data_IF_112689460453
#
_entry.id   IF_112689460453
#
_cell.length_a   1.000
_cell.length_b   1.000
_cell.length_c   1.000
_cell.angle_alpha   90.00
_cell.angle_beta   90.00
_cell.angle_gamma   90.00
#
_symmetry.space_group_name_H-M   'P 1'
#
loop_
_entity.id
_entity.type
_entity.pdbx_description
1 polymer ?
#
# COMPACT_ATOMS: atom_id res chain seq x y z
N UNK A 1 9.41 25.70 -14.12
CA UNK A 1 8.95 24.26 -15.09
C UNK A 1 8.43 23.29 -13.42
N UNK A 2 7.27 23.05 -13.76
CA UNK A 2 5.90 22.55 -12.56
C UNK A 2 6.40 20.58 -12.93
N UNK A 3 7.04 19.90 -12.55
CA UNK A 3 6.99 18.45 -12.32
C UNK A 3 5.57 18.75 -11.68
N UNK A 4 4.54 18.54 -11.86
CA UNK A 4 3.66 17.50 -11.26
C UNK A 4 4.14 16.17 -11.69
N UNK A 5 4.13 15.69 -10.11
CA UNK A 5 4.20 14.63 -10.07
C UNK A 5 3.56 13.40 -10.34
N UNK A 6 3.30 12.98 -11.44
CA UNK A 6 2.16 12.09 -11.73
C UNK A 6 1.85 10.74 -10.67
N UNK A 7 1.60 10.74 -9.76
CA UNK A 7 1.64 10.01 -8.31
C UNK A 7 1.19 8.60 -9.17
N UNK A 8 2.54 7.91 -9.20
CA UNK A 8 2.24 6.69 -9.94
C UNK A 8 0.83 6.05 -9.77
N UNK A 9 0.19 5.32 -10.78
CA UNK A 9 -1.12 4.69 -10.88
C UNK A 9 -0.49 3.47 -10.80
N UNK A 10 0.34 2.82 -10.20
CA UNK A 10 0.65 1.78 -9.75
C UNK A 10 0.28 1.60 -8.25
N UNK A 11 0.38 2.55 -7.46
CA UNK A 11 0.56 2.91 -5.99
C UNK A 11 -0.96 2.92 -5.74
N UNK A 12 -1.68 3.91 -6.56
CA UNK A 12 -2.92 3.62 -6.35
C UNK A 12 -3.70 2.95 -6.80
N UNK A 13 -3.40 2.19 -7.81
CA UNK A 13 -4.36 0.70 -8.31
C UNK A 13 -4.11 -0.67 -6.96
N UNK A 14 -2.50 -0.72 -6.50
CA UNK A 14 -1.96 -1.17 -5.20
C UNK A 14 -3.11 -0.72 -3.89
N UNK A 15 -3.18 0.32 -3.61
CA UNK A 15 -3.82 0.39 -2.38
C UNK A 15 -5.54 0.11 -2.59
N UNK A 16 -6.10 0.64 -3.98
CA UNK A 16 -7.33 -0.20 -4.32
C UNK A 16 -7.80 -1.30 -4.33
N UNK A 17 -6.80 -2.29 -4.86
CA UNK A 17 -6.57 -3.81 -4.83
C UNK A 17 -6.66 -3.62 -3.04
N UNK A 18 -5.92 -3.82 -2.63
CA UNK A 18 -5.90 -4.13 -0.97
C UNK A 18 -6.88 -3.15 -0.28
N UNK A 19 -6.82 -2.44 -0.64
CA UNK A 19 -8.52 -1.97 0.39
C UNK A 19 -10.13 -2.50 0.14
N UNK A 20 -9.96 -2.92 -1.53
CA UNK A 20 -11.11 -4.15 -1.50
C UNK A 20 -11.01 -5.12 -1.16
N UNK A 21 -9.96 -5.74 -1.02
CA UNK A 21 -9.16 -7.44 -0.69
C UNK A 21 -9.29 -6.93 0.95
N UNK A 22 -9.32 -6.16 1.69
CA UNK A 22 -9.33 -6.38 3.29
C UNK A 22 -10.43 -5.60 3.53
N UNK A 23 -11.03 -4.92 2.53
CA UNK A 23 -12.48 -4.39 3.29
C UNK A 23 -11.69 -3.47 3.79
N UNK A 24 -11.03 -2.14 3.57
CA UNK A 24 -10.34 -0.93 4.04
C UNK A 24 -10.88 0.24 3.36
N UNK A 25 -10.67 1.45 3.61
CA UNK A 25 -11.31 2.35 3.24
C UNK A 25 -9.39 3.15 2.61
N UNK A 26 -9.53 3.66 1.65
CA UNK A 26 -8.18 4.54 1.15
C UNK A 26 -8.44 6.42 1.91
N UNK A 27 -7.17 6.27 2.51
CA UNK A 27 -7.34 7.62 2.95
C UNK A 27 -6.79 8.88 1.94
N UNK A 28 -7.87 9.96 2.22
CA UNK A 28 -7.91 10.91 1.20
C UNK A 28 -7.03 11.85 1.45
N UNK A 29 -6.23 11.55 2.57
CA UNK A 29 -4.77 11.98 3.31
C UNK A 29 -3.73 11.86 3.07
N UNK A 30 -3.15 10.66 2.04
CA UNK A 30 -2.38 9.97 2.14
C UNK A 30 -0.90 10.50 1.78
N UNK A 31 -0.86 11.78 2.20
CA UNK A 31 0.70 12.53 2.61
C UNK A 31 0.91 12.27 3.81
N UNK A 32 0.25 12.41 4.77
CA UNK A 32 0.42 12.76 6.32
C UNK A 32 -0.44 11.45 7.20
N UNK A 33 -0.76 10.62 6.39
CA UNK A 33 -1.60 9.31 7.05
C UNK A 33 -1.02 8.04 6.66
N UNK A 34 -0.84 6.62 7.20
CA UNK A 34 -1.72 5.80 6.08
C UNK A 34 -2.55 5.51 5.32
N UNK A 35 -2.27 4.91 3.79
CA UNK A 35 -2.53 4.77 2.78
C UNK A 35 -4.08 4.28 2.76
N UNK A 36 -4.12 2.97 3.98
CA UNK A 36 -5.40 2.27 3.91
C UNK A 36 -6.22 2.68 5.67
N UNK A 37 -7.10 2.46 6.08
CA UNK A 37 -7.82 2.73 7.04
C UNK A 37 -9.12 1.82 7.26
N UNK A 38 -9.49 0.96 8.61
CA UNK A 38 -10.35 0.16 8.66
C UNK A 38 -11.72 0.52 9.00
N UNK A 39 -12.81 0.21 8.05
CA UNK A 39 -13.80 0.77 9.37
C UNK A 39 -14.22 0.78 10.48
N UNK A 40 -15.02 1.59 11.68
CA UNK A 40 -15.11 1.66 12.59
C UNK A 40 -16.10 0.26 12.99
N UNK A 41 -15.45 -0.84 13.87
CA UNK A 41 -16.44 -1.70 14.27
C UNK A 41 -15.71 -3.37 13.11
N UNK A 42 -15.58 -2.88 11.77
CA UNK A 42 -14.63 -4.25 10.89
C UNK A 42 -13.39 -4.58 11.22
N UNK A 43 -12.34 -4.18 12.13
CA UNK A 43 -11.17 -4.79 13.01
C UNK A 43 -10.92 -4.12 14.32
N UNK A 44 -10.34 -5.05 14.93
CA UNK A 44 -10.34 -4.92 16.56
C UNK A 44 -8.99 -5.87 17.15
N UNK A 45 -8.03 -4.59 17.72
CA UNK A 45 -7.80 -3.23 16.77
C UNK A 45 -7.66 -2.51 15.82
N UNK A 46 -8.19 -1.66 15.49
CA UNK A 46 -8.26 -0.86 13.82
C UNK A 46 -7.22 -1.13 13.64
N UNK A 47 -7.42 -1.71 11.94
CA UNK A 47 -6.35 -1.71 10.95
C UNK A 47 -5.87 -0.95 10.47
N UNK A 48 -4.38 -0.18 10.42
CA UNK A 48 -4.33 0.96 9.35
C UNK A 48 -2.58 0.60 8.84
N UNK A 49 -2.91 0.55 7.03
CA UNK A 49 -2.00 -0.20 6.47
C UNK A 49 -1.17 0.87 5.04
N UNK A 50 0.05 1.15 5.65
CA UNK A 50 1.08 1.97 4.39
C UNK A 50 1.11 1.03 3.25
N UNK A 51 0.54 0.66 1.79
CA UNK A 51 1.11 0.49 1.00
C UNK A 51 2.07 0.59 -0.06
N UNK A 52 2.57 -0.64 -0.58
CA UNK A 52 3.96 -0.27 -1.02
C UNK A 52 3.51 -1.26 -1.79
N UNK A 53 3.72 -0.87 -3.41
CA UNK A 53 3.84 -2.28 -4.52
C UNK A 53 4.93 -2.17 -5.54
N UNK A 54 5.61 -3.07 -5.86
CA UNK A 54 6.79 -3.33 -6.69
C UNK A 54 7.00 -4.23 -7.76
N UNK A 55 7.89 -4.39 -8.35
CA UNK A 55 8.07 -5.38 -9.14
C UNK A 55 9.30 -6.15 -8.37
N UNK A 56 10.26 -7.39 -8.42
CA UNK A 56 11.44 -8.34 -7.89
C UNK A 56 10.75 -7.92 -6.24
N UNK A 57 9.66 -8.03 -5.75
CA UNK A 57 9.40 -8.35 -4.34
C UNK A 57 9.62 -7.39 -2.94
N UNK A 58 9.70 -5.82 -4.23
CA UNK A 58 10.41 -4.92 -3.21
C UNK A 58 9.59 -3.40 -3.27
N UNK A 59 9.24 -3.04 -2.06
CA UNK A 59 8.43 -1.80 -1.55
C UNK A 59 9.60 -0.60 -1.32
N UNK A 60 9.19 0.53 -1.99
CA UNK A 60 10.11 1.91 -1.59
C UNK A 60 9.27 2.58 -0.15
N UNK A 61 9.90 2.95 0.64
CA UNK A 61 9.67 3.95 1.83
C UNK A 61 10.11 5.00 2.05
N UNK A 62 9.71 5.91 2.40
CA UNK A 62 10.33 7.43 2.38
C UNK A 62 10.06 7.89 4.10
N UNK A 63 11.25 8.35 4.58
CA UNK A 63 11.31 8.20 6.08
C UNK A 63 10.09 9.14 6.49
N UNK A 64 9.95 9.70 5.84
CA UNK A 64 8.45 10.76 6.60
C UNK A 64 7.48 9.70 6.92
N UNK A 65 7.38 8.66 5.87
CA UNK A 65 6.32 7.89 7.11
C UNK A 65 6.38 6.46 8.06
N UNK A 66 7.61 6.93 8.37
CA UNK A 66 7.85 6.48 9.61
C UNK A 66 7.18 6.65 10.70
N UNK A 67 6.56 8.29 10.62
CA UNK A 67 6.35 8.62 12.22
C UNK A 67 4.40 8.52 11.46
N UNK A 68 4.13 7.75 10.61
CA UNK A 68 2.64 7.45 10.19
C UNK A 68 1.88 6.88 12.06
N UNK A 69 2.65 6.10 12.58
CA UNK A 69 2.44 5.15 13.59
C UNK A 69 2.65 6.32 15.06
N UNK A 70 2.61 7.18 14.65
CA UNK A 70 3.52 8.05 15.86
C UNK A 70 2.12 9.02 16.75
N UNK A 71 1.13 8.99 15.65
CA UNK A 71 -0.22 9.71 16.17
C UNK A 71 -0.95 9.48 17.26
N UNK A 72 -1.19 10.22 18.45
CA UNK A 72 -1.94 10.10 18.92
C UNK A 72 -2.13 11.44 20.21
N UNK A 73 -3.19 11.74 20.10
CA UNK A 73 -4.65 11.50 20.86
C UNK A 73 -5.74 11.91 20.06
N UNK A 74 -5.65 12.84 19.04
CA UNK A 74 -6.45 13.94 18.35
C UNK A 74 -6.81 13.39 16.88
N UNK A 75 -6.50 12.37 16.24
CA UNK A 75 -6.51 12.30 14.93
C UNK A 75 -8.24 11.65 14.60
N UNK A 76 -9.05 11.56 15.51
CA UNK A 76 -10.15 11.32 15.21
C UNK A 76 -11.59 12.57 15.90
N UNK A 77 -11.16 13.57 16.17
CA UNK A 77 -12.18 14.69 16.45
C UNK A 77 -12.32 15.21 14.78
N UNK A 78 -11.78 15.24 13.93
CA UNK A 78 -11.86 15.24 12.69
C UNK A 78 -12.89 14.24 11.66
N UNK A 79 -12.99 13.25 11.84
CA UNK A 79 -13.80 12.73 11.14
C UNK A 79 -15.55 12.86 11.32
N UNK A 80 -15.26 13.44 12.78
CA UNK A 80 -17.27 13.68 13.07
C UNK A 80 -17.57 15.62 13.29
N UNK A 81 -16.73 16.41 13.03
CA UNK A 81 -16.75 17.66 13.58
C UNK A 81 -17.22 18.01 14.58
N UNK A 82 -16.13 17.35 15.69
CA UNK A 82 -16.54 18.36 17.30
C UNK A 82 -14.63 18.08 17.59
N UNK A 83 -14.99 19.29 18.88
CA UNK A 83 -13.69 19.48 19.48
C UNK A 83 -12.99 18.93 20.50
N UNK A 84 -11.79 19.40 20.77
CA UNK A 84 -10.79 19.38 21.92
C UNK A 84 -10.00 18.40 22.22
N UNK A 85 -9.13 18.83 22.07
CA UNK A 85 -7.49 19.11 22.54
C UNK A 85 -7.10 18.16 23.77
N UNK A 86 -5.65 17.48 24.25
CA UNK A 86 -4.28 17.91 24.04
C UNK A 86 -2.95 16.65 23.98
N UNK A 87 -2.84 17.07 23.67
CA UNK A 87 -0.96 16.03 23.50
C UNK A 87 -0.44 15.26 25.12
N UNK A 88 0.01 14.23 24.75
CA UNK A 88 1.28 13.74 25.34
C UNK A 88 1.46 12.08 25.65
N UNK A 89 2.27 12.27 24.50
CA UNK A 89 3.96 11.29 24.11
C UNK A 89 4.02 9.81 24.01
N UNK A 90 4.00 9.46 23.00
CA UNK A 90 5.04 8.02 23.11
C UNK A 90 6.58 8.17 22.42
N UNK A 91 7.32 7.91 22.64
CA UNK A 91 8.37 7.17 21.22
C UNK A 91 9.50 7.27 21.77
N UNK A 92 9.97 7.28 23.05
CA UNK A 92 11.84 7.40 23.67
C UNK A 92 11.72 6.22 25.14
N UNK A 93 12.44 6.05 25.22
CA UNK A 93 12.85 5.53 26.02
C UNK A 93 12.39 6.42 27.85
N UNK A 94 11.55 6.07 28.65
CA UNK A 94 10.82 6.34 29.17
C UNK A 94 9.34 6.68 29.64
N UNK A 95 9.15 6.14 28.61
CA UNK A 95 7.26 5.99 28.52
C UNK A 95 6.94 4.19 28.19
N UNK A 96 5.94 4.26 29.21
CA UNK A 96 5.33 2.60 28.96
C UNK A 96 4.20 2.47 27.93
N UNK A 97 4.38 2.34 27.16
CA UNK A 97 3.49 1.44 26.10
C UNK A 97 2.30 0.84 26.79
N UNK A 98 2.66 0.18 27.88
CA UNK A 98 1.08 -0.56 28.21
C UNK A 98 0.47 -0.25 29.18
N UNK A 99 1.15 1.36 29.49
CA UNK A 99 0.28 2.09 30.66
C UNK A 99 -0.16 3.28 29.20
N UNK A 100 0.40 3.34 28.54
CA UNK A 100 -0.44 4.37 27.74
C UNK A 100 -1.49 3.98 26.59
N UNK A 101 -1.68 3.09 26.39
CA UNK A 101 -2.66 1.70 25.45
C UNK A 101 -3.67 1.81 27.13
N UNK A 102 -3.38 1.44 28.29
CA UNK A 102 -4.40 1.58 29.31
C UNK A 102 -5.39 2.46 29.42
N UNK A 103 -5.13 3.74 29.72
CA UNK A 103 -5.06 5.35 29.58
C UNK A 103 -5.94 5.98 28.68
N UNK A 104 -5.83 5.74 27.46
CA UNK A 104 -7.30 6.66 26.31
C UNK A 104 -7.83 5.15 25.85
N UNK A 105 -9.23 5.15 25.94
CA UNK A 105 -10.16 4.34 25.24
C UNK A 105 -10.22 5.88 24.46
N UNK A 106 -10.88 5.19 22.54
CA UNK A 106 -11.47 4.83 22.50
C UNK A 106 -11.60 3.62 21.41
N UNK A 107 -9.92 3.58 20.86
CA UNK A 107 -10.13 2.34 19.78
C UNK A 107 -8.06 2.01 19.82
N UNK A 108 -7.66 0.74 20.04
CA UNK A 108 -6.34 0.06 20.02
C UNK A 108 -6.41 0.35 18.54
N UNK A 109 -5.32 0.88 18.02
CA UNK A 109 -4.48 0.96 16.52
C UNK A 109 -3.54 0.04 16.16
N UNK A 110 -4.01 -0.91 15.16
CA UNK A 110 -2.64 -1.42 14.46
C UNK A 110 -2.17 -1.01 13.21
N UNK A 111 -0.87 -1.04 13.43
CA UNK A 111 0.14 -0.18 11.87
C UNK A 111 0.80 -1.32 11.12
N UNK A 112 0.59 -1.33 9.78
CA UNK A 112 1.39 -2.15 9.43
C UNK A 112 1.59 -1.58 7.77
N UNK A 113 2.90 -2.42 7.40
CA UNK A 113 2.87 -2.08 6.17
C UNK A 113 2.52 -2.76 5.50
N UNK A 114 1.91 -2.66 4.38
CA UNK A 114 1.64 -4.16 3.24
C UNK A 114 2.52 -4.17 1.55
N UNK A 115 3.72 -4.80 2.06
CA UNK A 115 4.29 -5.18 0.13
C UNK A 115 3.75 -5.91 -1.06
N UNK A 116 3.47 -5.48 -1.78
CA UNK A 116 2.60 -5.92 -2.56
C UNK A 116 3.36 -6.24 -4.05
N UNK A 117 3.81 -7.96 -4.20
CA UNK A 117 4.46 -8.06 -5.40
C UNK A 117 3.99 -8.06 -6.59
N UNK A 118 4.55 -7.43 -7.53
CA UNK A 118 4.10 -7.31 -8.96
C UNK A 118 4.60 -8.27 -9.93
N UNK A 119 3.65 -9.03 -10.47
CA UNK A 119 4.09 -9.99 -12.11
C UNK A 119 3.91 -9.76 -12.90
N UNK A 120 3.29 -8.34 -13.61
CA UNK A 120 3.26 -7.66 -14.33
C UNK A 120 4.21 -6.91 -15.31
N UNK A 121 4.40 -7.12 -16.67
CA UNK A 121 5.35 -6.09 -17.33
C UNK A 121 5.80 -4.93 -17.26
N UNK A 122 4.45 -3.88 -16.49
CA UNK A 122 3.85 -3.02 -16.89
C UNK A 122 5.12 -1.73 -16.14
N UNK A 123 5.85 -1.09 -17.07
CA UNK A 123 6.99 -0.25 -16.60
C UNK A 123 6.74 1.79 -16.78
N UNK A 124 7.13 2.51 -15.87
CA UNK A 124 6.43 3.25 -15.64
C UNK A 124 6.41 3.97 -17.30
N UNK A 125 7.07 4.13 -18.39
CA UNK A 125 6.58 4.72 -19.48
C UNK A 125 4.84 4.20 -19.81
N UNK A 126 4.43 3.01 -19.19
CA UNK A 126 3.18 2.68 -19.63
C UNK A 126 2.47 3.10 -18.69
N UNK A 127 2.40 4.32 -17.23
CA UNK A 127 1.60 4.82 -16.58
C UNK A 127 0.84 6.46 -17.38
N UNK A 128 1.31 6.49 -18.36
CA UNK A 128 1.07 7.76 -19.46
C UNK A 128 -0.32 6.87 -19.96
N UNK A 129 -0.53 5.97 -20.45
CA UNK A 129 -1.04 5.28 -21.05
C UNK A 129 -2.61 5.02 -20.90
N UNK A 130 -3.77 4.92 -21.29
CA UNK A 130 -5.24 4.78 -20.95
C UNK A 130 -5.37 3.00 -20.47
N UNK A 131 -5.89 2.85 -19.69
CA UNK A 131 -5.83 1.47 -19.02
C UNK A 131 -5.16 0.72 -19.33
N UNK A 132 -3.90 0.87 -18.47
CA UNK A 132 -2.69 0.56 -18.55
C UNK A 132 -2.67 -0.33 -17.12
N UNK A 133 -3.33 0.84 -15.82
CA UNK A 133 -3.98 -0.51 -14.83
C UNK A 133 -4.26 -1.96 -15.09
N UNK A 134 -5.33 -2.18 -16.38
CA UNK A 134 -6.03 -3.47 -16.26
C UNK A 134 -4.61 -4.46 -16.34
N UNK A 135 -3.39 -4.54 -16.91
CA UNK A 135 -2.49 -5.15 -17.05
C UNK A 135 -1.64 -5.39 -15.49
N UNK A 136 -2.09 -4.80 -14.55
CA UNK A 136 -1.48 -4.92 -13.54
C UNK A 136 -1.94 -6.20 -12.75
N UNK A 137 -0.74 -6.99 -12.42
CA UNK A 137 -0.68 -8.48 -11.66
C UNK A 137 -0.34 -8.38 -10.56
N UNK A 138 -1.07 -8.94 -9.17
CA UNK A 138 -0.79 -8.43 -7.97
C UNK A 138 -0.27 -10.30 -7.35
N UNK A 139 0.73 -10.30 -7.07
CA UNK A 139 1.19 -11.78 -6.79
C UNK A 139 1.16 -11.74 -4.81
N UNK A 140 2.20 -12.07 -4.42
CA UNK A 140 2.32 -12.72 -2.81
C UNK A 140 2.55 -10.91 -2.27
N UNK A 141 2.10 -10.95 -0.77
CA UNK A 141 1.64 -10.00 -0.04
C UNK A 141 2.49 -10.26 1.22
N UNK A 142 3.04 -9.06 1.80
CA UNK A 142 3.59 -8.99 2.63
C UNK A 142 3.68 -7.80 3.72
N UNK A 143 2.97 -8.45 5.11
CA UNK A 143 2.12 -7.91 5.88
C UNK A 143 3.26 -7.71 7.38
N UNK A 144 3.55 -6.66 7.94
CA UNK A 144 4.96 -6.73 8.71
C UNK A 144 4.07 -5.12 9.14
N UNK A 145 4.55 -5.10 11.19
CA UNK A 145 4.39 -4.44 11.76
C UNK A 145 5.13 -3.18 11.75
N UNK A 146 4.56 -1.81 12.40
CA UNK A 146 5.77 -0.36 11.93
C UNK A 146 7.00 -0.39 12.23
N UNK A 147 7.06 -1.35 13.49
CA UNK A 147 8.31 -1.41 14.14
C UNK A 147 9.37 -2.19 13.40
N UNK A 148 9.00 -3.31 12.40
CA UNK A 148 9.50 -4.00 11.39
C UNK A 148 10.18 -2.66 10.68
N UNK A 149 9.48 -1.88 9.91
CA UNK A 149 9.48 -0.92 8.87
C UNK A 149 10.26 -0.15 9.30
N UNK A 150 10.19 0.22 10.59
CA UNK A 150 11.16 1.45 10.94
C UNK A 150 12.86 1.00 10.90
N UNK A 151 12.96 -0.17 11.73
CA UNK A 151 14.53 -0.97 11.90
C UNK A 151 14.75 -1.46 10.58
N UNK A 152 13.71 -2.07 9.89
CA UNK A 152 14.50 -2.04 8.06
C UNK A 152 15.01 -1.04 7.61
N UNK A 153 14.28 0.26 7.62
CA UNK A 153 14.94 1.23 7.19
C UNK A 153 16.29 1.61 7.77
N UNK A 154 16.27 2.01 9.32
CA UNK A 154 17.81 1.76 9.29
C UNK A 154 18.83 1.29 9.18
N UNK A 155 18.94 -0.36 8.95
CA UNK A 155 19.25 -1.10 8.64
C UNK A 155 20.15 -0.56 6.97
N UNK A 156 18.89 -0.28 6.37
CA UNK A 156 18.86 -0.47 4.99
C UNK A 156 19.90 1.23 4.80
N UNK A 157 19.49 2.01 5.83
CA UNK A 157 20.11 3.29 5.39
C UNK A 157 21.59 3.02 6.48
N UNK A 158 21.97 2.41 7.37
CA UNK A 158 23.21 2.60 7.54
C UNK A 158 24.23 1.89 7.05
N UNK A 159 23.91 0.44 6.48
CA UNK A 159 24.37 -0.52 5.38
C UNK A 159 24.86 0.68 4.07
N UNK A 160 24.62 1.28 3.44
CA UNK A 160 24.55 2.32 2.32
C UNK A 160 25.09 3.72 2.53
N UNK A 161 24.59 3.92 3.89
CA UNK A 161 26.03 5.29 4.38
C UNK A 161 27.20 5.26 5.18
N UNK A 162 27.27 3.71 5.41
CA UNK A 162 28.15 3.52 6.75
C UNK A 162 28.14 4.06 7.96
N UNK A 163 26.90 4.92 8.41
CA UNK A 163 26.83 5.74 9.74
C UNK A 163 26.69 4.26 10.69
N UNK A 164 26.87 4.59 11.73
CA UNK A 164 26.51 3.76 12.64
C UNK A 164 24.98 3.48 13.39
N UNK A 165 24.58 2.07 13.13
CA UNK A 165 22.98 1.71 13.38
C UNK A 165 22.25 2.81 14.89
N UNK A 166 23.13 2.87 15.31
CA UNK A 166 22.47 3.87 17.20
C UNK A 166 22.54 5.04 16.76
N UNK A 167 23.06 5.87 15.76
CA UNK A 167 23.01 7.11 15.21
C UNK A 167 22.12 7.35 13.91
N UNK A 168 21.92 6.44 13.67
CA UNK A 168 20.87 6.98 12.20
C UNK A 168 19.92 6.21 13.03
N UNK A 169 19.37 5.53 13.79
CA UNK A 169 18.25 5.09 14.60
C UNK A 169 17.71 6.65 15.34
N UNK A 170 18.90 6.90 16.27
CA UNK A 170 18.73 8.45 17.05
C UNK A 170 18.38 9.60 15.93
N UNK A 171 18.71 9.47 14.91
CA UNK A 171 18.63 10.35 14.26
C UNK A 171 16.85 11.00 13.28
N UNK A 172 16.89 8.81 13.04
CA UNK A 172 15.57 9.16 12.25
C UNK A 172 13.92 8.87 13.33
N UNK A 173 14.65 8.98 14.80
CA UNK A 173 13.76 9.14 15.64
C UNK A 173 13.51 10.46 15.84
N UNK A 174 14.51 11.20 16.33
CA UNK A 174 14.36 12.89 16.08
C UNK A 174 13.18 13.27 14.83
N UNK A 175 13.73 13.16 13.97
CA UNK A 175 13.37 13.44 13.09
C UNK A 175 11.43 13.03 12.92
N UNK A 176 10.99 11.61 13.35
CA UNK A 176 9.93 11.48 12.91
C UNK A 176 9.12 11.84 14.15
N UNK A 177 9.90 12.26 15.66
CA UNK A 177 9.07 13.44 16.69
C UNK A 177 8.90 14.88 15.84
N UNK A 178 9.85 15.16 15.21
CA UNK A 178 9.80 16.78 14.36
C UNK A 178 8.35 16.44 13.75
N UNK A 179 8.54 15.93 12.50
CA UNK A 179 7.61 15.75 11.81
C UNK A 179 6.23 15.66 12.21
N UNK A 180 5.89 14.61 13.35
CA UNK A 180 4.87 14.42 14.52
C UNK A 180 4.15 15.93 14.79
N UNK A 181 5.21 16.55 14.99
CA UNK A 181 5.11 17.90 15.94
C UNK A 181 4.92 19.26 14.75
N UNK A 182 5.15 19.51 13.89
CA UNK A 182 5.36 20.10 13.02
C UNK A 182 3.94 20.10 11.60
N UNK A 183 3.22 20.95 11.40
CA UNK A 183 2.36 20.71 10.26
C UNK A 183 2.68 20.94 9.39
N UNK A 184 3.98 20.93 8.89
CA UNK A 184 4.57 21.58 7.70
C UNK A 184 5.07 19.89 6.99
N UNK A 185 4.78 19.13 5.87
CA UNK A 185 5.46 18.42 5.47
C UNK A 185 6.65 18.73 4.34
N UNK A 186 7.76 18.17 4.61
CA UNK A 186 9.37 19.04 4.10
C UNK A 186 8.99 18.22 2.56
N UNK A 187 8.31 18.37 2.09
CA UNK A 187 7.88 17.87 0.60
C UNK A 187 8.99 18.18 -0.28
N UNK A 188 9.80 19.29 -0.21
CA UNK A 188 10.72 19.73 -1.12
C UNK A 188 12.66 19.56 -0.71
N UNK A 189 12.67 19.10 0.56
CA UNK A 189 14.12 18.93 0.64
C UNK A 189 14.40 17.28 -0.02
N UNK A 190 14.21 16.81 -0.41
CA UNK A 190 14.30 15.18 -0.51
C UNK A 190 15.04 14.91 -1.30
N UNK A 191 16.42 13.99 -1.10
CA UNK A 191 17.70 13.94 -0.80
C UNK A 191 17.41 12.18 -1.14
N UNK A 192 18.28 11.84 -1.97
CA UNK A 192 18.68 10.41 -2.14
C UNK A 192 18.03 9.22 -1.44
N UNK A 193 18.78 10.22 -0.07
CA UNK A 193 18.85 9.51 1.34
C UNK A 193 17.38 9.15 2.23
N UNK A 194 16.45 10.06 2.00
CA UNK A 194 15.23 9.89 2.30
C UNK A 194 14.51 8.48 1.74
N UNK A 195 14.89 7.45 0.96
CA UNK A 195 13.87 6.80 0.66
C UNK A 195 15.24 4.88 0.84
N UNK A 196 14.10 4.51 1.25
CA UNK A 196 14.68 2.69 1.76
C UNK A 196 13.50 2.38 0.97
N UNK A 197 14.49 0.81 0.15
CA UNK A 197 13.93 -0.26 0.06
C UNK A 197 13.36 -1.61 1.08
N UNK A 198 12.35 -1.64 1.40
CA UNK A 198 11.62 -2.86 2.16
C UNK A 198 11.91 -3.88 1.15
N UNK A 199 12.40 -5.12 1.38
CA UNK A 199 12.55 -6.31 0.48
C UNK A 199 11.52 -7.60 1.20
N UNK A 200 10.51 -7.77 0.30
CA UNK A 200 9.45 -8.75 0.52
C UNK A 200 10.45 -10.25 0.87
N UNK A 201 11.52 -10.56 -0.24
CA UNK A 201 12.46 -11.75 0.32
C UNK A 201 13.13 -11.91 1.53
N UNK A 202 13.81 -10.70 2.15
CA UNK A 202 14.18 -10.80 3.91
C UNK A 202 12.84 -10.54 4.33
N UNK A 203 11.59 -10.40 4.16
CA UNK A 203 10.45 -10.83 5.24
C UNK A 203 10.49 -12.42 5.11
N UNK A 204 10.26 -12.46 4.10
CA UNK A 204 10.19 -14.21 3.59
C UNK A 204 11.26 -14.78 4.30
N UNK A 205 12.42 -14.73 3.98
CA UNK A 205 13.56 -14.91 4.52
C UNK A 205 13.30 -15.13 6.26
N UNK A 206 12.93 -14.37 6.85
CA UNK A 206 12.23 -14.46 7.95
C UNK A 206 11.05 -15.44 8.73
N UNK A 207 10.35 -15.05 7.25
CA UNK A 207 9.14 -15.94 7.83
C UNK A 207 9.46 -17.10 8.06
N UNK A 208 9.74 -18.19 6.82
CA UNK A 208 10.38 -19.43 6.92
C UNK A 208 11.85 -19.64 7.66
N UNK A 209 12.16 -18.56 8.02
CA UNK A 209 13.48 -18.86 8.87
C UNK A 209 14.78 -20.11 7.79
N UNK A 210 14.62 -18.96 6.58
CA UNK A 210 15.50 -19.30 5.28
C UNK A 210 16.22 -18.43 5.17
N UNK A 211 17.73 -18.51 5.20
CA UNK A 211 18.39 -17.19 4.93
C UNK A 211 18.59 -17.54 3.50
N UNK A 212 18.92 -18.32 2.79
CA UNK A 212 19.03 -18.71 1.05
C UNK A 212 17.88 -18.25 0.35
N UNK A 213 16.73 -17.76 0.46
CA UNK A 213 15.63 -17.05 0.17
C UNK A 213 16.10 -15.46 -0.37
N UNK A 214 17.10 -15.05 0.48
CA UNK A 214 17.37 -13.65 0.18
C UNK A 214 18.96 -13.87 -0.32
N UNK A 215 19.14 -12.46 -0.77
CA UNK A 215 20.93 -12.35 -1.31
C UNK A 215 21.87 -12.27 -0.60
N UNK A 216 23.25 -12.29 -0.56
CA UNK A 216 23.68 -12.51 0.05
C UNK A 216 24.01 -10.62 0.52
N UNK A 217 23.63 -9.81 0.54
CA UNK A 217 23.36 -8.24 1.37
C UNK A 217 21.97 -8.31 1.69
N UNK A 218 21.24 -9.26 1.44
CA UNK A 218 19.99 -9.22 2.25
C UNK A 218 20.14 -10.29 3.46
N UNK A 219 21.11 -10.99 3.32
CA UNK A 219 21.14 -11.75 4.52
C UNK A 219 21.98 -11.23 5.73
N UNK A 220 22.94 -10.09 5.25
CA UNK A 220 23.54 -8.83 6.21
C UNK A 220 22.32 -7.69 6.69
N UNK A 221 21.58 -7.48 6.03
CA UNK A 221 20.41 -6.92 6.04
C UNK A 221 19.72 -7.54 7.20
N UNK A 222 19.09 -8.77 7.38
CA UNK A 222 18.58 -9.85 8.14
C UNK A 222 18.72 -9.77 9.79
N UNK A 223 20.48 -10.42 9.31
CA UNK A 223 21.33 -10.35 11.18
C UNK A 223 21.13 -9.01 11.60
N UNK A 224 21.65 -7.77 10.32
CA UNK A 224 21.60 -6.68 11.57
C UNK A 224 20.20 -6.43 11.74
N UNK A 225 19.24 -6.65 11.03
CA UNK A 225 17.42 -6.22 12.05
C UNK A 225 17.32 -6.95 13.48
N UNK A 226 17.72 -8.44 12.95
CA UNK A 226 17.79 -9.21 14.40
C UNK A 226 18.55 -8.83 15.73
N UNK A 227 19.61 -8.23 15.57
CA UNK A 227 20.47 -7.59 16.63
C UNK A 227 19.47 -6.41 17.21
N UNK A 228 18.81 -5.74 16.36
CA UNK A 228 18.84 -4.17 16.29
C UNK A 228 17.31 -4.25 16.91
N UNK A 229 16.57 -5.40 16.60
CA UNK A 229 14.97 -5.23 16.70
C UNK A 229 14.89 -6.74 17.63
N UNK A 230 14.60 -6.66 18.81
CA UNK A 230 14.38 -7.81 20.08
C UNK A 230 13.49 -8.29 20.04
N UNK A 231 11.99 -7.84 19.22
CA UNK A 231 10.85 -8.52 19.39
C UNK A 231 10.75 -9.11 17.86
N UNK A 232 11.98 -9.38 16.49
CA UNK A 232 11.54 -10.25 15.95
C UNK A 232 11.42 -11.15 15.14
N UNK A 233 11.95 -12.16 16.10
CA UNK A 233 11.79 -13.56 16.15
C UNK A 233 10.55 -13.78 16.96
N UNK A 234 10.40 -13.06 17.44
CA UNK A 234 8.70 -13.21 18.31
C UNK A 234 7.56 -13.03 17.69
N UNK A 235 7.97 -12.84 16.07
CA UNK A 235 6.46 -12.11 15.39
C UNK A 235 5.97 -13.69 15.10
N UNK A 236 4.65 -13.46 15.27
CA UNK A 236 4.01 -14.51 15.01
C UNK A 236 3.92 -14.91 13.29
N UNK A 237 4.13 -16.10 12.79
CA UNK A 237 4.00 -16.39 11.37
C UNK A 237 2.49 -16.33 11.15
N UNK A 238 1.69 -15.35 10.03
CA UNK A 238 0.51 -16.11 9.37
C UNK A 238 0.49 -16.30 8.09
N UNK A 239 -0.22 -17.35 7.46
CA UNK A 239 -0.46 -17.22 5.85
C UNK A 239 -1.45 -17.62 6.06
N UNK A 240 -2.02 -16.59 4.97
CA UNK A 240 -3.66 -16.40 4.64
C UNK A 240 -3.36 -16.31 2.98
N UNK A 241 -4.64 -17.54 2.14
CA UNK A 241 -4.43 -18.03 1.30
C UNK A 241 -5.73 -16.20 0.39
N UNK A 242 -4.80 -16.00 -0.63
CA UNK A 242 -4.91 -14.82 -1.61
C UNK A 242 -5.55 -14.78 -2.93
N UNK A 243 -5.83 -14.29 -3.36
CA UNK A 243 -6.80 -14.39 -4.78
C UNK A 243 -5.62 -14.96 -6.05
N UNK A 244 -6.25 -15.46 -6.42
CA UNK A 244 -4.97 -16.57 -7.72
C UNK A 244 -4.28 -17.12 -7.25
N UNK A 245 -4.41 -17.81 -6.31
CA UNK A 245 -3.44 -19.08 -5.47
C UNK A 245 -2.43 -18.21 -5.06
N UNK A 246 -2.58 -17.38 -4.71
CA UNK A 246 -1.27 -15.75 -4.11
C UNK A 246 -1.40 -16.23 -2.52
N UNK A 247 -0.62 -16.18 -2.09
CA UNK A 247 -0.06 -16.25 -0.54
C UNK A 247 -0.26 -14.57 0.19
N UNK A 248 -0.38 -14.59 1.01
CA UNK A 248 -0.17 -13.06 2.28
C UNK A 248 0.31 -13.96 3.24
N UNK A 249 1.77 -13.17 3.41
CA UNK A 249 3.05 -13.57 4.34
C UNK A 249 2.57 -12.34 5.39
N UNK A 250 2.38 -12.52 6.91
CA UNK A 250 2.28 -11.75 7.62
C UNK A 250 3.22 -11.83 8.99
N UNK A 251 3.76 -11.09 9.81
CA UNK A 251 4.76 -11.05 10.73
C UNK A 251 4.10 -10.20 11.93
N UNK A 252 2.97 -10.86 12.46
CA UNK A 252 1.84 -10.50 13.32
C UNK A 252 2.82 -10.28 15.01
N UNK A 253 2.72 -9.21 15.75
CA UNK A 253 2.22 -8.79 17.17
C UNK A 253 1.49 -9.67 17.76
N UNK A 254 2.22 -10.50 19.16
CA UNK A 254 1.58 -11.39 19.75
C UNK A 254 -0.14 -10.93 20.01
N UNK A 255 -0.27 -9.82 20.18
CA UNK A 255 -1.85 -9.36 20.64
C UNK A 255 -2.56 -9.01 19.43
N UNK A 256 -2.02 -8.93 18.09
CA UNK A 256 -2.67 -8.65 17.09
C UNK A 256 -3.17 -9.90 16.22
N UNK A 257 -2.83 -11.19 16.83
CA UNK A 257 -2.68 -12.84 16.33
C UNK A 257 -4.53 -12.88 15.44
N UNK A 258 -5.33 -12.40 16.61
CA UNK A 258 -6.24 -12.62 16.22
C UNK A 258 -6.70 -11.75 15.12
N UNK A 259 -6.40 -10.29 15.47
CA UNK A 259 -6.51 -9.24 13.89
C UNK A 259 -6.46 -10.13 13.19
N UNK A 260 -5.49 -10.70 12.35
CA UNK A 260 -4.87 -11.65 11.02
C UNK A 260 -5.50 -12.68 11.10
N UNK A 261 -5.41 -13.98 12.05
CA UNK A 261 -5.44 -14.84 12.06
C UNK A 261 -7.32 -15.58 12.02
N UNK A 262 -8.33 -14.56 12.51
CA UNK A 262 -9.42 -14.10 12.59
C UNK A 262 -10.41 -13.46 11.79
N UNK A 263 -10.14 -12.21 11.72
CA UNK A 263 -11.04 -11.12 11.33
C UNK A 263 -9.84 -10.87 9.54
N UNK A 264 -8.71 -9.86 9.50
CA UNK A 264 -8.50 -10.09 8.37
C UNK A 264 -8.83 -11.65 7.24
N UNK A 265 -8.32 -12.71 8.02
CA UNK A 265 -8.37 -14.09 7.44
C UNK A 265 -10.31 -13.93 6.62
N UNK A 266 -10.94 -13.70 7.55
CA UNK A 266 -12.26 -13.67 7.08
C UNK A 266 -12.78 -12.99 6.22
N UNK A 267 -12.35 -11.82 6.28
CA UNK A 267 -12.34 -10.74 5.41
C UNK A 267 -11.83 -11.24 3.77
N UNK A 268 -10.53 -11.38 3.83
CA UNK A 268 -9.96 -11.70 2.30
C UNK A 268 -10.40 -13.06 2.19
N UNK A 269 -11.13 -14.25 2.85
CA UNK A 269 -11.92 -15.37 2.05
C UNK A 269 -13.47 -14.75 1.47
N UNK A 270 -14.12 -13.54 2.24
CA UNK A 270 -14.97 -13.15 1.98
C UNK A 270 -15.01 -12.57 0.75
N UNK A 271 -13.69 -11.57 0.22
CA UNK A 271 -13.30 -10.94 -0.33
C UNK A 271 -12.61 -11.75 -1.89
N UNK A 272 -12.24 -12.71 -2.07
CA UNK A 272 -11.41 -13.04 -3.38
C UNK A 272 -12.44 -13.94 -3.97
N UNK A 273 -13.56 -13.83 -4.16
CA UNK A 273 -14.89 -14.62 -5.24
C UNK A 273 -14.74 -13.07 -5.92
N UNK A 274 -14.93 -11.92 -5.37
CA UNK A 274 -15.20 -10.90 -5.91
C UNK A 274 -13.41 -10.19 -6.90
N UNK A 275 -12.51 -10.37 -6.30
CA UNK A 275 -11.17 -10.13 -6.93
C UNK A 275 -11.04 -11.00 -7.74
N UNK A 276 -11.10 -12.21 -8.12
CA UNK A 276 -10.81 -13.11 -8.88
C UNK A 276 -11.53 -12.86 -10.38
N UNK A 277 -13.52 -12.62 -9.71
CA UNK A 277 -14.08 -12.35 -11.22
C UNK A 277 -13.44 -10.76 -11.71
N UNK A 278 -13.08 -10.09 -11.06
CA UNK A 278 -12.23 -8.63 -11.28
C UNK A 278 -10.89 -8.98 -12.28
N UNK A 279 -10.13 -10.05 -12.07
CA UNK A 279 -9.11 -10.21 -12.48
C UNK A 279 -9.77 -10.88 -13.68
N UNK A 280 -10.31 -11.53 -13.30
CA UNK A 280 -10.79 -12.46 -15.22
C UNK A 280 -11.64 -11.67 -15.60
N UNK A 281 -12.22 -11.06 -15.41
CA UNK A 281 -12.76 -9.93 -16.23
C UNK A 281 -11.61 -8.79 -16.94
N UNK A 282 -10.70 -8.42 -16.17
CA UNK A 282 -9.50 -7.76 -16.96
C UNK A 282 -8.81 -8.67 -18.08
N UNK A 283 -8.67 -9.96 -17.78
CA UNK A 283 -8.37 -10.68 -18.76
C UNK A 283 -9.07 -10.53 -20.12
N UNK A 284 -10.24 -10.58 -19.95
CA UNK A 284 -11.42 -10.47 -20.90
C UNK A 284 -10.95 -9.17 -21.40
N UNK A 285 -11.16 -8.41 -20.87
CA UNK A 285 -10.84 -6.66 -21.17
C UNK A 285 -9.60 -6.83 -22.00
N UNK A 286 -8.38 -7.35 -21.57
CA UNK A 286 -6.87 -7.47 -22.26
C UNK A 286 -7.16 -8.20 -23.82
N UNK A 287 -8.46 -9.31 -23.51
CA UNK A 287 -7.82 -10.15 -25.04
C UNK A 287 -8.92 -8.91 -26.13
N UNK A 288 -9.85 -8.41 -25.56
CA UNK A 288 -10.82 -7.31 -26.42
C UNK A 288 -9.79 -6.10 -26.68
N UNK A 289 -8.54 -5.45 -25.78
CA UNK A 289 -7.90 -4.69 -26.34
C UNK A 289 -7.15 -4.91 -27.39
N UNK A 290 -6.56 -6.77 -26.94
CA UNK A 290 -5.65 -6.63 -28.21
C UNK A 290 -6.20 -6.45 -29.57
N UNK A 291 -7.46 -7.11 -30.04
CA UNK A 291 -8.17 -7.59 -31.45
C UNK A 291 -8.31 -6.11 -31.80
N UNK A 292 -8.45 -5.05 -30.89
CA UNK A 292 -8.88 -3.51 -31.28
C UNK A 292 -7.36 -3.13 -31.79
N UNK A 293 -6.35 -3.33 -31.01
CA UNK A 293 -5.20 -2.93 -31.22
C UNK A 293 -4.50 -3.79 -32.86
N UNK A 294 -4.85 -4.84 -32.69
CA UNK A 294 -4.33 -5.28 -34.39
C UNK A 294 -5.26 -5.15 -35.07
N UNK A 295 -6.37 -4.43 -35.10
CA UNK A 295 -7.14 -3.98 -36.21
C UNK A 295 -7.13 -2.60 -36.57
N UNK A 296 -6.95 -2.35 -36.04
CA UNK A 296 -6.90 -0.72 -36.00
C UNK A 296 -4.79 0.25 -36.37
N UNK A 297 -3.86 -0.60 -35.98
CA UNK A 297 -2.34 0.11 -36.10
C UNK A 297 -2.67 1.23 -34.65
N UNK A 298 -3.74 1.26 -33.66
CA UNK A 298 -3.66 1.80 -32.89
C UNK A 298 -2.79 1.48 -31.76
N UNK A 299 -1.59 1.88 -31.53
CA UNK A 299 -1.09 1.69 -30.19
C UNK A 299 -2.26 2.18 -28.77
N UNK A 300 -2.89 1.37 -28.40
CA UNK A 300 -4.02 1.59 -27.62
C UNK A 300 -3.24 1.69 -26.03
N UNK A 301 -1.45 1.14 -26.36
CA UNK A 301 -0.48 1.68 -24.85
C UNK A 301 0.25 3.05 -25.64
N UNK A 302 -0.23 3.65 -26.30
CA UNK A 302 0.64 4.72 -26.63
C UNK A 302 -0.32 6.34 -25.61
N UNK A 303 0.71 8.03 -25.88
CA UNK A 303 0.65 8.27 -24.35
C UNK A 303 -0.97 9.31 -24.47
N UNK A 304 -1.50 9.19 -23.39
CA UNK A 304 -2.67 9.86 -23.34
C UNK A 304 -3.12 11.19 -24.00
N UNK A 305 -2.19 12.08 -23.78
CA UNK A 305 -2.23 13.36 -24.95
C UNK A 305 -2.41 13.41 -26.53
N UNK A 306 -1.30 12.07 -26.76
CA UNK A 306 -1.77 11.69 -28.05
C UNK A 306 -3.37 11.35 -28.53
N UNK A 307 -3.81 10.44 -27.64
CA UNK A 307 -5.08 9.55 -27.50
C UNK A 307 -6.65 10.47 -27.28
N UNK A 308 -5.91 11.94 -26.44
CA UNK A 308 -6.99 12.62 -26.49
C UNK A 308 -6.74 13.82 -27.58
N UNK A 309 -5.97 14.33 -27.89
CA UNK A 309 -5.67 14.48 -29.31
C UNK A 309 -6.36 14.32 -30.43
N UNK A 310 -6.03 13.01 -31.00
CA UNK A 310 -6.68 12.00 -31.70
C UNK A 310 -7.98 11.83 -31.83
N UNK A 311 -8.60 12.26 -29.98
CA UNK A 311 -10.11 11.74 -30.31
C UNK A 311 -10.62 13.55 -30.22
N UNK A 312 -9.77 14.39 -29.99
CA UNK A 312 -9.90 15.87 -30.61
C UNK A 312 -10.67 15.99 -32.04
N UNK A 313 -9.69 15.74 -33.07
CA UNK A 313 -9.29 15.82 -34.28
C UNK A 313 -9.58 14.58 -35.19
N UNK A 314 -9.89 13.14 -34.85
CA UNK A 314 -10.83 12.12 -35.37
C UNK A 314 -11.67 11.22 -34.31
N UNK A 315 -13.10 11.59 -34.95
CA UNK A 315 -14.39 10.93 -33.65
C UNK A 315 -14.54 9.32 -33.82
N UNK A 316 -13.61 9.11 -35.32
CA UNK A 316 -13.39 7.13 -35.69
C UNK A 316 -13.19 6.90 -34.83
N UNK A 317 -11.79 7.45 -34.19
CA UNK A 317 -10.71 6.67 -33.27
C UNK A 317 -11.52 5.96 -32.00
N UNK A 318 -13.32 6.51 -31.83
CA UNK A 318 -13.92 5.22 -30.38
C UNK A 318 -15.16 4.73 -31.37
N UNK A 319 -15.25 4.85 -33.14
CA UNK A 319 -16.76 4.75 -33.38
C UNK A 319 -17.22 2.86 -32.96
N UNK A 320 -15.71 2.53 -32.71
CA UNK A 320 -16.25 0.97 -32.50
C UNK A 320 -16.16 0.13 -30.93
N UNK A 321 -16.00 1.20 -29.74
CA UNK A 321 -16.44 1.17 -28.57
C UNK A 321 -17.82 1.61 -28.29
N UNK A 322 -18.41 1.11 -28.00
CA UNK A 322 -20.04 1.03 -27.43
C UNK A 322 -19.85 1.74 -26.30
N UNK A 323 -20.17 2.94 -25.61
CA UNK A 323 -20.59 3.42 -24.64
C UNK A 323 -20.13 2.83 -23.36
N UNK A 324 -20.59 1.77 -23.14
CA UNK A 324 -20.77 0.46 -22.35
C UNK A 324 -19.51 0.03 -22.48
N UNK A 325 -19.04 -0.53 -23.57
CA UNK A 325 -17.71 -0.87 -23.16
C UNK A 325 -16.66 -0.15 -22.80
N UNK A 326 -16.33 1.11 -23.15
CA UNK A 326 -15.85 2.08 -22.52
C UNK A 326 -16.09 2.31 -21.30
N UNK A 327 -17.38 2.45 -20.56
CA UNK A 327 -17.22 2.66 -19.50
C UNK A 327 -16.77 1.39 -18.89
N UNK A 328 -17.53 0.09 -19.09
CA UNK A 328 -16.58 -1.06 -18.14
C UNK A 328 -14.95 -0.93 -18.32
N UNK A 329 -14.75 -0.66 -19.17
CA UNK A 329 -12.98 -0.91 -19.61
C UNK A 329 -12.32 0.51 -18.24
N UNK A 330 -13.19 1.44 -18.14
CA UNK A 330 -12.95 3.04 -17.50
C UNK A 330 -13.31 2.01 -16.13
N UNK A 331 -14.25 1.29 -15.72
CA UNK A 331 -14.25 0.37 -14.29
C UNK A 331 -12.97 -0.39 -14.11
N UNK A 332 -12.68 -0.96 -14.98
CA UNK A 332 -11.72 -2.51 -14.87
C UNK A 332 -10.06 -1.67 -14.47
N UNK A 333 -10.23 -0.30 -14.94
CA UNK A 333 -8.57 0.48 -14.86
C UNK A 333 -8.95 0.87 -13.06
N UNK A 334 -9.64 0.86 -12.32
CA UNK A 334 -9.68 1.24 -10.91
C UNK A 334 -10.16 -0.15 -10.36
N UNK A 335 -9.02 -0.90 -9.23
CA UNK A 335 -9.93 -2.03 -8.76
C UNK A 335 -11.00 -1.22 -7.86
N UNK A 336 -12.27 -1.76 -8.13
CA UNK A 336 -13.80 -1.14 -7.86
C UNK A 336 -13.22 -0.45 -6.32
N UNK A 337 -14.01 0.99 -6.46
CA UNK A 337 -13.99 1.99 -5.59
C UNK A 337 -15.52 2.04 -5.01
N UNK A 338 -15.46 0.82 -3.85
CA UNK A 338 -16.63 0.46 -3.41
C UNK A 338 -16.79 1.43 -2.09
N UNK A 339 -16.58 2.74 -2.03
CA UNK A 339 -16.76 3.66 -1.03
C UNK A 339 -17.31 5.21 -1.61
N UNK A 340 -17.40 5.51 -2.64
CA UNK A 340 -17.71 6.66 -3.24
C UNK A 340 -19.24 6.97 -3.98
N UNK A 341 -19.53 5.72 -4.80
CA UNK A 341 -20.67 5.79 -5.52
C UNK A 341 -21.57 4.45 -5.12
N UNK A 342 -23.01 5.01 -5.00
CA UNK A 342 -23.90 3.29 -4.97
C UNK A 342 -23.68 2.87 -5.81
N UNK A 343 -23.80 1.73 -6.25
CA UNK A 343 -23.59 0.34 -6.81
C UNK A 343 -24.94 0.76 -7.86
N UNK A 344 -25.79 1.05 -7.44
CA UNK A 344 -27.27 1.34 -8.15
C UNK A 344 -27.38 2.42 -9.24
N UNK A 345 -26.44 3.43 -9.37
CA UNK A 345 -26.52 4.79 -9.87
C UNK A 345 -25.59 4.34 -11.56
N UNK A 346 -25.12 3.32 -11.55
CA UNK A 346 -24.13 2.78 -12.62
C UNK A 346 -24.75 1.83 -13.39
N UNK A 347 -25.64 1.36 -12.90
CA UNK A 347 -26.73 -0.01 -12.96
C UNK A 347 -28.16 0.51 -13.60
N UNK A 348 -28.51 1.79 -13.30
CA UNK A 348 -29.95 2.44 -14.03
C UNK A 348 -30.14 2.72 -15.04
N UNK A 349 -28.61 2.65 -15.93
CA UNK A 349 -28.78 3.52 -17.56
C UNK A 349 -27.96 2.14 -18.33
N UNK A 350 -27.71 1.30 -18.14
CA UNK A 350 -27.60 -0.18 -19.03
C UNK A 350 -28.97 -0.86 -19.28
N UNK A 351 -29.60 -0.78 -20.12
CA UNK A 351 -30.26 -1.83 -21.01
C UNK A 351 -29.78 -2.63 -21.04
N UNK A 352 -30.57 -3.70 -20.51
CA UNK A 352 -30.13 -4.95 -20.83
C UNK A 352 -30.15 -5.51 -22.46
#
# INVERSE_FOLDING_TARGET
MEYKRRNAIFGNDAEYYAASLFMMLKNPNGTRRPDLLSMGGTFTPRLTMEVKSGKNMKGILNDYQLHYALTLNGDYSELQNRNIIEINHGMFDGIDWNATRRQNLSEDIAYYYNIINRADEVRSYHITKPFSSILLEWKEQFIVPNEFGFYAFAVSRSMRTKEHISEVISALSAKMKYDAREKRSHYDERDIQTFQNIYATDILSIFLDEPDITTKYGRKRVENLRRIYSGLDTLEKITIEGPNKTTIYILAEQDHVDLFDSQLRQAVAKRIPIIERIHRERREALDLLKNISEYNDIELFDDLEEVQTKRATDPSFLTELRIDEFNHLRRLSQWLNVGEIPFYKYLEEVPF
#
